data_IF_386934415554
#
_entry.id   IF_386934415554
#
_cell.length_a   1.000
_cell.length_b   1.000
_cell.length_c   1.000
_cell.angle_alpha   90.00
_cell.angle_beta   90.00
_cell.angle_gamma   90.00
#
_symmetry.space_group_name_H-M   'P 1'
#
loop_
_entity.id
_entity.type
_entity.pdbx_description
1 polymer ?
#
# COMPACT_ATOMS: atom_id res chain seq x y z
N UNK A 1 61.23 15.61 40.25
CA UNK A 1 60.16 16.15 39.08
C UNK A 1 59.53 14.42 38.29
N UNK A 2 59.06 13.92 38.77
CA UNK A 2 57.82 13.27 38.44
C UNK A 2 57.34 12.43 37.91
N UNK A 3 57.47 11.65 36.71
CA UNK A 3 57.10 11.03 35.27
C UNK A 3 56.11 10.87 35.32
N UNK A 4 54.47 11.54 35.20
CA UNK A 4 53.33 10.41 35.38
C UNK A 4 52.89 10.24 33.76
N UNK A 5 52.36 8.78 33.94
CA UNK A 5 52.55 7.77 32.84
C UNK A 5 50.91 8.04 33.04
N UNK A 6 49.90 8.32 31.74
CA UNK A 6 48.44 7.83 31.61
C UNK A 6 48.46 6.86 30.54
N UNK A 7 47.49 6.05 30.83
CA UNK A 7 47.62 5.13 29.83
C UNK A 7 46.53 5.46 28.37
N UNK A 8 46.24 4.41 27.31
CA UNK A 8 45.63 4.27 26.24
C UNK A 8 44.58 3.22 26.81
N UNK A 9 43.98 3.24 25.96
CA UNK A 9 42.98 3.50 24.32
C UNK A 9 41.60 4.04 24.12
N UNK A 10 41.11 3.91 22.78
CA UNK A 10 39.73 3.52 22.63
C UNK A 10 39.31 3.74 21.01
N UNK A 11 39.37 2.12 20.89
CA UNK A 11 39.10 1.47 19.57
C UNK A 11 37.92 1.93 19.76
N UNK A 12 37.72 2.67 18.34
CA UNK A 12 35.83 2.73 17.80
C UNK A 12 35.88 1.47 17.17
N UNK A 13 34.42 1.10 17.74
CA UNK A 13 33.58 -0.57 17.50
C UNK A 13 32.77 0.09 16.56
N UNK A 14 32.63 0.33 15.52
CA UNK A 14 31.81 -0.03 14.40
C UNK A 14 30.66 -0.64 14.51
N UNK A 15 29.71 -0.36 15.65
CA UNK A 15 28.34 -0.77 15.45
C UNK A 15 27.71 -0.85 13.89
N UNK A 16 27.89 -2.25 13.57
CA UNK A 16 26.73 -2.59 12.75
C UNK A 16 25.48 -2.86 13.39
N UNK A 17 24.18 -1.84 12.85
CA UNK A 17 23.15 -1.85 13.50
C UNK A 17 22.52 -2.20 11.78
N UNK A 18 22.13 -3.66 12.68
CA UNK A 18 21.29 -4.71 11.60
C UNK A 18 19.94 -3.80 11.82
N UNK A 19 19.37 -3.40 10.91
CA UNK A 19 17.52 -2.50 10.89
C UNK A 19 17.09 -3.30 10.61
N UNK A 20 16.28 -3.93 11.43
CA UNK A 20 15.14 -4.56 10.95
C UNK A 20 14.17 -4.19 10.39
N UNK A 21 13.66 -3.68 9.50
CA UNK A 21 12.69 -2.49 8.51
C UNK A 21 11.55 -3.59 8.75
N UNK A 22 10.38 -2.75 9.45
CA UNK A 22 8.76 -3.50 9.45
C UNK A 22 8.23 -2.70 8.03
N UNK A 23 7.48 -3.82 7.25
CA UNK A 23 7.25 -3.02 6.56
C UNK A 23 5.42 -2.65 7.00
N UNK A 24 4.95 -1.33 6.35
CA UNK A 24 3.42 -0.89 6.44
C UNK A 24 2.58 -0.87 5.27
N UNK A 25 1.65 -1.39 5.09
CA UNK A 25 0.41 -1.73 4.21
C UNK A 25 1.04 -1.13 2.62
N UNK A 26 0.28 -2.43 1.85
CA UNK A 26 0.25 -2.44 0.37
C UNK A 26 -0.92 -1.99 -0.13
N UNK A 27 -1.39 -0.56 0.04
CA UNK A 27 -1.80 0.50 -0.93
C UNK A 27 -1.09 1.29 -0.67
N UNK A 28 0.32 1.40 -1.33
CA UNK A 28 0.78 2.54 -1.50
C UNK A 28 0.91 3.87 -0.25
N UNK A 29 1.07 3.27 1.04
CA UNK A 29 1.59 4.10 1.94
C UNK A 29 3.35 3.55 2.27
N UNK A 30 3.89 4.59 1.97
CA UNK A 30 4.94 5.35 2.25
C UNK A 30 5.43 5.48 3.28
N UNK A 31 5.84 5.14 4.22
CA UNK A 31 6.64 5.04 5.51
C UNK A 31 6.34 5.68 6.10
N UNK A 32 5.30 5.26 7.32
CA UNK A 32 5.95 5.72 8.48
C UNK A 32 7.18 6.46 9.28
N UNK A 33 6.99 7.70 9.72
CA UNK A 33 8.02 8.57 9.76
C UNK A 33 9.30 7.09 10.47
N UNK A 34 10.45 7.40 10.25
CA UNK A 34 11.71 6.86 11.27
C UNK A 34 11.96 7.31 12.15
N UNK A 35 10.94 6.40 13.26
CA UNK A 35 12.07 6.65 15.02
C UNK A 35 10.97 5.18 15.09
N UNK A 36 11.97 4.40 15.92
CA UNK A 36 11.26 3.42 16.94
C UNK A 36 10.87 3.82 17.99
N UNK A 37 9.41 4.19 17.58
CA UNK A 37 8.41 4.39 18.64
C UNK A 37 7.34 3.92 18.20
N UNK A 38 6.46 3.04 19.17
CA UNK A 38 5.24 2.82 18.83
C UNK A 38 4.27 3.61 18.22
N UNK A 39 3.63 3.00 17.43
CA UNK A 39 2.25 3.71 16.81
C UNK A 39 1.35 3.85 17.75
N UNK A 40 1.49 5.13 18.34
CA UNK A 40 0.84 4.88 19.91
C UNK A 40 -0.30 6.39 19.13
N UNK A 41 -1.32 5.67 18.84
CA UNK A 41 -2.63 5.99 18.46
C UNK A 41 -3.20 5.79 17.25
N UNK A 42 -4.09 4.72 16.75
CA UNK A 42 -5.53 4.64 15.81
C UNK A 42 -6.37 5.65 15.96
N UNK A 43 -6.77 6.41 14.71
CA UNK A 43 -8.11 6.91 15.22
C UNK A 43 -9.33 6.96 14.05
N UNK A 44 -10.46 7.42 13.56
CA UNK A 44 -11.33 7.17 13.13
C UNK A 44 -10.96 7.56 11.90
N UNK A 45 -11.90 6.28 11.27
CA UNK A 45 -11.89 6.22 9.72
C UNK A 45 -12.86 6.80 9.25
N UNK A 46 -12.26 7.86 7.81
CA UNK A 46 -13.32 8.30 7.05
C UNK A 46 -13.19 7.92 5.49
N UNK A 47 -14.25 7.91 4.91
CA UNK A 47 -14.39 7.32 3.98
C UNK A 47 -15.33 7.65 3.07
N UNK A 48 -15.26 7.83 1.61
CA UNK A 48 -16.43 8.79 0.75
C UNK A 48 -15.83 8.44 -0.57
N UNK A 49 -17.43 8.44 -1.41
CA UNK A 49 -16.99 8.15 -2.72
C UNK A 49 -18.29 7.20 -3.12
N UNK A 50 -18.03 6.23 -4.36
CA UNK A 50 -19.63 5.02 -4.01
C UNK A 50 -19.54 4.08 -3.03
N UNK A 51 -20.94 4.02 -2.80
CA UNK A 51 -21.49 3.59 -1.53
C UNK A 51 -22.43 2.44 -1.82
N UNK A 52 -22.93 1.95 -2.80
CA UNK A 52 -23.99 0.94 -3.61
C UNK A 52 -23.95 -0.34 -2.68
N UNK A 53 -22.74 -0.86 -1.75
CA UNK A 53 -23.18 -2.01 -1.09
C UNK A 53 -22.39 -1.54 0.55
N UNK A 54 -22.40 -0.22 0.43
CA UNK A 54 -21.62 0.10 2.02
C UNK A 54 -20.73 0.18 2.28
N UNK A 55 -19.44 0.28 1.13
CA UNK A 55 -17.99 -0.18 1.15
C UNK A 55 -17.55 1.60 2.17
N UNK A 56 -18.14 2.36 1.69
CA UNK A 56 -18.39 3.80 2.37
C UNK A 56 -18.86 3.84 3.31
N UNK A 57 -20.17 3.00 3.91
CA UNK A 57 -20.19 3.40 5.16
C UNK A 57 -19.67 2.93 6.26
N UNK A 58 -18.47 3.72 6.94
CA UNK A 58 -17.65 3.22 7.91
C UNK A 58 -18.51 2.94 8.68
N UNK A 59 -18.60 1.25 9.73
CA UNK A 59 -18.73 0.65 11.09
C UNK A 59 -18.63 1.67 12.20
N UNK A 60 -19.49 2.05 13.04
CA UNK A 60 -19.10 2.85 14.19
C UNK A 60 -18.50 2.25 15.43
N UNK A 61 -18.03 0.89 15.22
CA UNK A 61 -17.20 0.44 17.09
C UNK A 61 -16.04 -0.29 16.09
N UNK A 62 -14.99 0.34 15.20
CA UNK A 62 -13.92 -0.11 14.90
C UNK A 62 -12.26 0.06 16.03
N UNK A 63 -12.96 0.70 16.61
CA UNK A 63 -11.80 0.94 17.70
C UNK A 63 -10.80 1.83 17.43
N UNK A 64 -9.70 1.82 17.70
CA UNK A 64 -8.60 2.52 16.79
C UNK A 64 -7.96 1.85 16.07
N UNK A 65 -7.84 2.59 14.92
CA UNK A 65 -7.62 1.83 13.53
C UNK A 65 -5.96 2.48 13.35
N UNK A 66 -4.76 1.13 12.45
CA UNK A 66 -3.93 1.88 12.19
C UNK A 66 -3.61 1.68 10.51
N UNK A 67 -4.40 0.99 10.13
CA UNK A 67 -4.13 0.94 8.35
C UNK A 67 -6.22 0.54 7.95
N UNK A 68 -5.74 1.08 6.49
CA UNK A 68 -7.36 0.65 5.72
C UNK A 68 -7.11 0.18 4.39
N UNK A 69 -7.46 -0.35 3.66
CA UNK A 69 -7.56 -0.87 2.43
C UNK A 69 -9.12 -1.03 1.74
N UNK A 70 -9.28 -0.38 0.41
CA UNK A 70 -10.14 -0.21 -0.14
C UNK A 70 -9.87 -1.54 -1.42
N UNK A 71 -11.12 -1.93 -1.28
CA UNK A 71 -11.34 -3.32 -2.76
C UNK A 71 -12.10 -2.37 -3.59
N UNK A 72 -12.60 -3.27 -4.40
CA UNK A 72 -13.45 -2.80 -5.36
C UNK A 72 -15.07 -2.28 -4.80
N UNK A 73 -15.47 -3.19 -4.55
CA UNK A 73 -16.80 -3.13 -3.39
C UNK A 73 -16.94 -3.44 -1.41
N UNK A 74 -15.57 -3.70 -1.19
CA UNK A 74 -15.86 -3.63 -0.22
C UNK A 74 -14.16 -2.65 0.34
N UNK A 75 -14.19 -3.08 1.92
CA UNK A 75 -13.11 -2.06 2.74
C UNK A 75 -12.98 -3.05 3.84
N UNK A 76 -11.60 -2.91 4.43
CA UNK A 76 -11.08 -3.56 5.32
C UNK A 76 -10.11 -2.21 6.17
N UNK A 77 -10.11 -2.62 7.77
CA UNK A 77 -9.43 -2.13 8.76
C UNK A 77 -8.59 -2.79 9.29
N UNK A 78 -7.72 -2.53 10.10
CA UNK A 78 -6.77 -3.08 10.61
C UNK A 78 -6.58 -2.14 11.84
N UNK A 79 -7.01 -2.90 12.96
CA UNK A 79 -6.87 -2.10 14.48
C UNK A 79 -5.56 -1.96 15.28
N UNK A 80 -5.41 -1.31 16.25
CA UNK A 80 -4.07 -1.46 16.72
C UNK A 80 -4.27 -2.59 17.64
N UNK A 81 -5.14 -3.35 17.59
CA UNK A 81 -5.19 -4.53 18.55
C UNK A 81 -4.51 -5.94 17.48
N UNK A 82 -4.31 -5.54 16.18
CA UNK A 82 -3.70 -6.97 14.97
C UNK A 82 -5.02 -7.47 14.09
N UNK A 83 -6.54 -6.59 14.72
CA UNK A 83 -7.62 -7.17 14.34
C UNK A 83 -7.82 -6.49 12.70
N UNK A 84 -8.75 -7.42 12.20
CA UNK A 84 -9.00 -6.75 11.06
C UNK A 84 -10.30 -6.95 11.31
N UNK A 85 -11.10 -5.72 10.49
CA UNK A 85 -12.23 -5.71 10.22
C UNK A 85 -13.08 -5.44 8.69
N UNK A 86 -13.72 -6.07 7.98
CA UNK A 86 -14.53 -5.59 6.95
C UNK A 86 -15.59 -5.36 6.65
N UNK A 87 -15.97 -4.64 5.71
CA UNK A 87 -17.60 -4.30 5.73
C UNK A 87 -17.80 -3.73 4.16
N UNK A 88 -18.96 -4.01 3.56
CA UNK A 88 -19.58 -3.21 2.29
C UNK A 88 -19.59 -4.59 1.57
N UNK A 89 -19.57 -4.87 -0.08
CA UNK A 89 -20.32 -5.91 -0.35
C UNK A 89 -19.62 -7.10 0.23
N UNK A 90 -20.31 -8.34 -0.32
CA UNK A 90 -19.83 -9.41 0.43
C UNK A 90 -19.94 -10.91 -0.79
N UNK A 91 -20.55 -10.63 -1.29
CA UNK A 91 -21.50 -11.77 -2.74
C UNK A 91 -20.42 -12.47 -3.19
N UNK A 92 -19.04 -12.84 -2.92
CA UNK A 92 -17.87 -14.04 -2.55
C UNK A 92 -17.39 -13.88 -1.14
N UNK A 93 -18.07 -14.11 -0.19
CA UNK A 93 -17.73 -14.09 0.99
C UNK A 93 -15.94 -12.71 1.64
N UNK A 94 -15.27 -11.55 0.49
CA UNK A 94 -14.81 -10.98 0.57
C UNK A 94 -14.27 -10.12 2.13
N UNK A 95 -15.19 -9.98 2.70
CA UNK A 95 -16.17 -9.16 3.81
C UNK A 95 -16.82 -10.08 4.96
N UNK A 96 -16.55 -11.28 4.44
CA UNK A 96 -16.19 -12.37 5.46
C UNK A 96 -15.14 -12.26 6.32
N UNK A 97 -14.14 -12.05 7.24
CA UNK A 97 -13.33 -12.21 8.09
C UNK A 97 -12.76 -13.65 8.35
N UNK A 98 -12.02 -14.21 8.13
CA UNK A 98 -11.69 -15.76 8.31
C UNK A 98 -11.17 -15.12 10.22
N UNK A 99 -11.23 -16.53 10.94
CA UNK A 99 -11.27 -16.69 12.35
C UNK A 99 -9.31 -16.65 12.96
N UNK A 100 -8.78 -16.67 11.67
CA UNK A 100 -7.15 -17.02 11.55
C UNK A 100 -6.91 -15.16 11.33
N UNK A 101 -7.89 -14.44 10.63
CA UNK A 101 -7.25 -12.58 10.60
C UNK A 101 -7.91 -12.02 11.83
N UNK A 102 -8.15 -12.70 12.70
CA UNK A 102 -8.87 -11.84 13.76
C UNK A 102 -7.43 -11.38 15.13
N UNK A 103 -6.36 -11.98 14.83
CA UNK A 103 -5.09 -10.97 15.91
C UNK A 103 -4.29 -11.48 15.16
N UNK A 104 -2.93 -10.86 15.49
CA UNK A 104 -1.55 -10.87 15.56
C UNK A 104 -1.58 -10.22 13.73
N UNK A 105 -2.24 -9.68 13.59
CA UNK A 105 -2.23 -9.31 12.12
C UNK A 105 -1.72 -7.62 11.66
N UNK A 106 -0.66 -7.47 11.04
CA UNK A 106 0.40 -6.50 10.85
C UNK A 106 0.43 -5.73 9.45
N UNK A 107 -0.60 -6.07 8.25
CA UNK A 107 -0.88 -6.14 6.97
C UNK A 107 -2.05 -6.66 6.23
N UNK A 108 -2.91 -5.29 5.82
CA UNK A 108 -4.21 -6.51 5.13
C UNK A 108 -4.36 -5.63 3.97
N UNK A 109 -4.66 -6.15 2.28
CA UNK A 109 -4.85 -5.73 1.62
C UNK A 109 -6.25 -6.25 0.55
N UNK A 110 -6.98 -5.35 0.29
CA UNK A 110 -8.42 -5.48 -0.72
C UNK A 110 -8.25 -5.10 -1.64
N UNK A 111 -8.48 -6.57 -2.85
CA UNK A 111 -8.32 -6.36 -3.94
C UNK A 111 -9.93 -6.29 -4.99
N UNK A 112 -10.14 -7.01 -5.76
CA UNK A 112 -10.92 -6.61 -6.64
C UNK A 112 -12.67 -7.20 -5.53
N UNK A 113 -12.45 -8.94 -5.61
CA UNK A 113 -13.39 -9.80 -4.60
C UNK A 113 -12.81 -10.63 -3.98
N UNK A 114 -11.41 -10.10 -3.29
CA UNK A 114 -10.75 -10.96 -2.53
C UNK A 114 -10.30 -9.91 -2.03
N UNK A 115 -9.16 -10.67 -0.26
CA UNK A 115 -8.50 -9.92 0.61
C UNK A 115 -7.79 -10.79 1.18
N UNK A 116 -6.70 -9.86 1.12
CA UNK A 116 -5.64 -10.14 2.04
C UNK A 116 -5.19 -9.96 3.62
N UNK A 117 -4.24 -10.53 4.21
CA UNK A 117 -3.75 -10.28 5.50
C UNK A 117 -2.38 -10.77 5.49
N UNK A 118 -1.55 -10.39 6.59
CA UNK A 118 -0.32 -10.78 6.63
C UNK A 118 0.03 -10.90 7.84
N UNK A 119 0.40 -11.83 8.86
CA UNK A 119 0.34 -12.19 10.34
C UNK A 119 1.83 -11.47 10.62
N UNK A 120 1.84 -11.22 11.65
CA UNK A 120 3.24 -10.99 12.70
C UNK A 120 4.74 -11.98 12.13
N UNK A 121 3.79 -13.16 12.00
CA UNK A 121 4.71 -14.08 11.83
C UNK A 121 4.86 -14.72 10.22
N UNK A 122 4.73 -13.62 9.33
CA UNK A 122 4.93 -13.97 7.92
C UNK A 122 4.10 -14.49 7.09
N UNK A 123 2.96 -14.99 7.64
CA UNK A 123 2.02 -15.92 7.04
C UNK A 123 0.72 -14.99 6.35
N UNK A 124 1.01 -15.56 4.83
CA UNK A 124 -0.71 -14.36 4.28
C UNK A 124 -1.71 -16.14 4.45
N UNK A 125 -2.72 -14.87 4.52
CA UNK A 125 -4.15 -15.47 4.63
C UNK A 125 -4.83 -15.09 3.64
N UNK A 126 -5.52 -15.67 2.74
CA UNK A 126 -6.70 -15.16 1.58
C UNK A 126 -7.65 -15.53 1.91
N UNK A 127 -9.08 -14.52 1.60
CA UNK A 127 -10.37 -15.01 1.59
C UNK A 127 -10.76 -14.25 0.39
N UNK A 128 -12.38 -14.89 0.24
CA UNK A 128 -12.73 -13.93 -1.06
C UNK A 128 -13.08 -14.73 -1.76
N UNK A 129 -13.34 -14.06 -3.18
CA UNK A 129 -13.36 -14.83 -4.60
C UNK A 129 -12.06 -15.30 -4.79
N UNK A 130 -12.07 -16.60 -5.53
CA UNK A 130 -11.06 -17.41 -6.11
C UNK A 130 -11.28 -18.30 -7.45
N UNK A 131 -12.27 -17.68 -8.04
CA UNK A 131 -12.53 -18.33 -9.44
C UNK A 131 -11.10 -18.25 -10.51
N UNK A 132 -9.88 -17.58 -10.64
CA UNK A 132 -8.54 -17.26 -10.84
C UNK A 132 -7.47 -17.86 -9.88
N UNK A 133 -7.82 -18.21 -8.50
CA UNK A 133 -7.03 -19.16 -8.06
C UNK A 133 -6.31 -17.53 -7.33
N UNK A 134 -6.74 -16.64 -7.20
CA UNK A 134 -6.06 -15.63 -5.86
C UNK A 134 -6.32 -15.89 -4.59
N UNK A 135 -7.23 -16.81 -3.98
CA UNK A 135 -7.00 -17.18 -2.92
C UNK A 135 -6.46 -18.43 -2.47
N UNK A 136 -5.80 -19.39 -3.62
CA UNK A 136 -4.66 -20.21 -3.33
C UNK A 136 -3.31 -19.48 -3.19
N UNK A 137 -3.00 -19.29 -1.85
CA UNK A 137 -1.89 -18.72 -0.97
C UNK A 137 -0.55 -20.14 -1.96
N UNK A 138 0.26 -19.74 -2.35
CA UNK A 138 1.23 -20.59 -3.05
C UNK A 138 2.21 -20.93 -1.74
N UNK A 139 2.73 -22.45 -1.69
CA UNK A 139 3.58 -22.69 -0.82
C UNK A 139 4.76 -21.52 -0.55
N UNK A 140 5.49 -21.07 -1.53
CA UNK A 140 6.33 -20.05 -0.92
C UNK A 140 6.16 -18.82 -0.23
N UNK A 141 4.99 -18.18 -0.43
CA UNK A 141 3.87 -17.33 0.25
C UNK A 141 3.79 -17.79 1.71
N UNK A 142 3.84 -18.99 2.21
CA UNK A 142 3.31 -19.43 3.20
C UNK A 142 4.04 -19.20 4.57
N UNK A 143 5.27 -18.31 4.46
CA UNK A 143 5.70 -18.03 5.69
C UNK A 143 6.83 -16.56 4.89
N UNK A 144 8.01 -15.80 5.78
CA UNK A 144 8.88 -15.12 5.82
C UNK A 144 8.54 -13.94 4.60
N UNK A 145 6.80 -13.87 4.51
CA UNK A 145 6.61 -12.36 4.23
C UNK A 145 6.14 -11.04 4.91
N UNK A 146 6.66 -9.99 4.15
CA UNK A 146 6.79 -8.93 4.61
C UNK A 146 6.15 -7.81 4.27
N UNK A 147 5.51 -8.02 3.11
CA UNK A 147 4.78 -7.29 2.30
C UNK A 147 3.45 -8.03 1.44
N UNK A 148 1.88 -7.61 1.20
CA UNK A 148 1.22 -8.26 0.89
C UNK A 148 0.46 -6.90 0.26
N UNK A 149 0.09 -7.63 -1.19
CA UNK A 149 -0.99 -6.64 -2.26
C UNK A 149 -1.93 -7.28 -3.26
N UNK A 150 -2.94 -6.88 -3.30
CA UNK A 150 -3.91 -7.24 -3.85
C UNK A 150 -4.06 -6.52 -5.52
N UNK A 151 -4.20 -7.06 -6.69
CA UNK A 151 -4.62 -6.47 -7.66
C UNK A 151 -6.19 -6.57 -8.19
N UNK A 152 -6.79 -6.43 -8.95
CA UNK A 152 -8.37 -7.09 -9.57
C UNK A 152 -8.57 -8.23 -9.22
N UNK A 153 -7.85 -9.13 -10.11
CA UNK A 153 -8.11 -10.42 -9.16
C UNK A 153 -6.99 -11.55 -9.32
N UNK A 154 -5.44 -10.55 -9.44
CA UNK A 154 -4.31 -11.44 -8.55
C UNK A 154 -4.04 -10.99 -7.30
N UNK A 155 -2.67 -11.32 -6.57
CA UNK A 155 -2.39 -11.40 -5.59
C UNK A 155 -0.85 -11.43 -5.88
N UNK A 156 0.29 -10.55 -4.81
CA UNK A 156 1.41 -10.46 -4.92
C UNK A 156 1.93 -10.64 -3.30
N UNK A 157 3.24 -10.96 -3.12
CA UNK A 157 3.60 -10.97 -1.46
C UNK A 157 5.37 -10.60 -2.48
N UNK A 158 5.95 -10.28 -1.09
CA UNK A 158 7.17 -9.80 -0.69
C UNK A 158 8.25 -10.31 0.27
N UNK A 159 9.20 -11.70 -0.34
CA UNK A 159 9.57 -12.03 1.18
C UNK A 159 10.56 -11.30 1.68
N UNK A 160 10.83 -11.74 3.08
CA UNK A 160 12.08 -11.09 3.78
C UNK A 160 13.44 -10.70 2.96
N UNK A 161 13.55 -11.73 1.74
CA UNK A 161 14.81 -11.69 1.28
C UNK A 161 15.03 -10.74 -0.18
N UNK A 162 13.36 -10.27 -0.06
CA UNK A 162 13.40 -8.98 -1.54
C UNK A 162 12.59 -9.57 -2.80
N UNK A 163 12.38 -11.23 -2.70
CA UNK A 163 12.02 -11.45 -3.70
C UNK A 163 10.11 -11.77 -3.77
N UNK A 164 9.84 -10.69 -4.98
CA UNK A 164 8.49 -11.17 -5.37
C UNK A 164 7.81 -12.66 -5.55
N UNK A 165 6.47 -12.76 -4.99
CA UNK A 165 5.74 -13.73 -5.71
C UNK A 165 4.35 -13.89 -6.00
N UNK A 166 3.58 -13.66 -7.02
CA UNK A 166 2.67 -13.66 -7.58
C UNK A 166 2.07 -14.93 -8.06
N UNK A 167 0.55 -14.67 -8.27
CA UNK A 167 -0.66 -15.25 -8.36
C UNK A 167 -1.93 -15.25 -8.42
N UNK A 168 -2.74 -16.28 -8.58
CA UNK A 168 -4.14 -15.77 -9.59
C UNK A 168 -4.53 -15.00 -10.77
N UNK A 169 -4.77 -14.12 -10.96
CA UNK A 169 -5.64 -14.40 -12.88
C UNK A 169 -4.21 -13.47 -13.20
N UNK A 170 -3.52 -14.37 -14.39
CA UNK A 170 -2.58 -14.17 -15.60
C UNK A 170 -2.42 -13.72 -16.94
N UNK A 171 -3.51 -13.45 -17.40
CA UNK A 171 -3.77 -13.35 -18.76
C UNK A 171 -2.93 -12.00 -19.68
N UNK A 172 -2.74 -11.25 -18.85
CA UNK A 172 -1.95 -10.19 -19.19
C UNK A 172 -0.35 -10.43 -18.54
N UNK A 173 -0.15 -11.04 -17.84
CA UNK A 173 1.46 -11.86 -17.05
C UNK A 173 1.31 -11.24 -16.17
N UNK A 174 0.81 -10.16 -15.21
CA UNK A 174 0.65 -9.64 -13.85
C UNK A 174 0.71 -10.31 -12.80
N UNK A 175 0.67 -11.72 -12.73
CA UNK A 175 1.05 -12.83 -11.71
C UNK A 175 2.57 -13.19 -12.29
N UNK A 176 2.82 -13.10 -13.25
CA UNK A 176 4.11 -13.21 -13.74
C UNK A 176 5.17 -12.51 -13.68
N UNK A 177 5.79 -12.83 -12.34
CA UNK A 177 7.33 -12.08 -12.22
C UNK A 177 7.92 -11.54 -12.99
N UNK A 178 8.41 -10.88 -12.84
CA UNK A 178 9.69 -10.64 -13.80
C UNK A 178 11.07 -10.96 -13.66
N UNK A 179 11.99 -11.31 -14.23
CA UNK A 179 13.52 -11.92 -13.42
C UNK A 179 14.14 -10.63 -12.78
N UNK A 180 13.79 -9.49 -13.15
CA UNK A 180 14.66 -7.86 -12.42
C UNK A 180 13.69 -7.99 -11.17
N UNK A 181 12.47 -8.32 -10.60
CA UNK A 181 11.69 -8.21 -9.53
C UNK A 181 12.00 -9.36 -8.31
N UNK A 182 13.19 -10.58 -8.69
CA UNK A 182 13.42 -11.45 -7.79
C UNK A 182 14.30 -10.92 -6.85
N UNK A 183 15.10 -10.10 -6.51
CA UNK A 183 16.02 -9.85 -5.74
C UNK A 183 15.80 -8.07 -4.96
N UNK A 184 16.20 -7.76 -3.92
CA UNK A 184 16.24 -6.14 -3.66
C UNK A 184 14.97 -5.54 -3.41
N UNK A 185 14.20 -6.39 -4.19
CA UNK A 185 12.54 -5.52 -4.00
C UNK A 185 12.31 -5.03 -2.34
N UNK A 186 12.00 -3.57 -2.09
CA UNK A 186 11.60 -3.04 -0.96
C UNK A 186 9.54 -2.95 -0.76
N UNK A 187 9.28 -2.81 -2.27
CA UNK A 187 7.88 -2.62 -2.07
C UNK A 187 7.37 -2.96 -3.23
N UNK A 188 6.23 -3.37 -2.98
CA UNK A 188 5.04 -4.02 -4.19
C UNK A 188 3.66 -3.46 -4.13
N UNK A 189 3.04 -3.06 -5.37
CA UNK A 189 1.79 -2.61 -5.63
C UNK A 189 1.08 -3.24 -6.84
N UNK A 190 0.24 -3.90 -6.65
CA UNK A 190 -1.24 -4.81 -7.68
C UNK A 190 -1.84 -3.80 -8.08
N UNK A 191 -1.97 -3.77 -9.13
CA UNK A 191 -3.08 -2.87 -9.68
C UNK A 191 -4.19 -3.50 -10.67
N UNK A 192 -5.37 -3.18 -11.38
CA UNK A 192 -6.18 -3.86 -12.21
C UNK A 192 -5.86 -4.91 -13.00
N UNK A 193 -4.54 -4.71 -14.02
CA UNK A 193 -4.23 -5.87 -14.96
C UNK A 193 -2.60 -6.00 -14.73
N UNK A 194 -1.89 -5.17 -13.90
CA UNK A 194 -0.50 -4.69 -13.70
C UNK A 194 -0.18 -4.10 -12.59
N UNK A 195 1.47 -4.78 -12.42
CA UNK A 195 1.95 -4.73 -11.16
C UNK A 195 3.09 -4.09 -10.97
N UNK A 196 3.26 -3.57 -10.20
CA UNK A 196 4.69 -2.36 -9.54
C UNK A 196 5.34 -3.33 -8.72
N UNK A 197 6.95 -2.69 -8.57
CA UNK A 197 8.01 -3.36 -7.61
C UNK A 197 8.57 -2.29 -7.41
N UNK A 198 9.42 -2.18 -6.13
CA UNK A 198 10.51 -0.99 -5.81
C UNK A 198 11.34 -1.41 -5.22
N UNK A 199 12.38 -1.39 -6.01
CA UNK A 199 13.66 -1.69 -5.44
C UNK A 199 15.14 -1.14 -4.49
N UNK A 200 15.23 -1.82 -4.08
CA UNK A 200 16.17 -0.81 -2.77
C UNK A 200 17.00 0.30 -2.79
N UNK A 201 17.55 0.17 -4.53
CA UNK A 201 18.08 1.46 -4.98
C UNK A 201 16.87 2.68 -5.38
N UNK A 202 15.99 2.58 -5.24
CA UNK A 202 14.51 3.37 -5.77
C UNK A 202 14.54 2.82 -7.20
N UNK A 203 14.65 2.17 -8.00
CA UNK A 203 13.89 2.15 -9.13
C UNK A 203 12.60 1.21 -9.07
N UNK A 204 11.80 1.83 -10.11
CA UNK A 204 10.40 1.12 -10.39
C UNK A 204 10.56 0.19 -11.47
N UNK A 205 10.24 -0.92 -11.03
CA UNK A 205 10.04 -2.31 -12.06
C UNK A 205 8.08 -2.35 -12.29
N UNK A 206 7.83 -2.58 -13.67
CA UNK A 206 6.20 -2.62 -13.76
C UNK A 206 6.28 -3.66 -15.01
N UNK A 207 5.34 -4.54 -14.76
CA UNK A 207 4.53 -5.33 -15.77
C UNK A 207 3.33 -6.09 -15.68
N UNK A 208 2.74 -6.91 -16.53
CA UNK A 208 1.70 -6.95 -17.13
C UNK A 208 0.92 -6.43 -18.59
N UNK A 209 -0.46 -5.88 -17.85
CA UNK A 209 -1.17 -5.17 -19.78
C UNK A 209 -0.44 -3.92 -19.33
N UNK A 210 -0.20 -3.82 -20.22
CA UNK A 210 -0.11 -2.25 -20.95
C UNK A 210 -0.64 -1.35 -22.15
N UNK A 211 -2.27 -1.71 -22.28
CA UNK A 211 -2.88 -1.04 -23.25
C UNK A 211 -2.76 0.51 -23.17
N UNK A 212 -2.33 0.87 -22.18
CA UNK A 212 -2.70 1.96 -21.76
C UNK A 212 -1.59 3.28 -21.26
N UNK A 213 -0.40 2.11 -21.67
CA UNK A 213 1.09 2.34 -20.87
C UNK A 213 1.45 2.69 -19.48
N UNK A 214 0.33 1.84 -19.20
CA UNK A 214 0.72 1.96 -17.54
C UNK A 214 1.50 1.19 -16.90
N UNK A 215 2.48 0.33 -17.50
CA UNK A 215 4.00 -0.54 -17.52
C UNK A 215 4.80 0.42 -18.28
N UNK A 216 5.03 1.26 -19.07
CA UNK A 216 5.52 1.93 -19.68
C UNK A 216 6.06 3.09 -19.16
N UNK A 217 7.74 3.40 -18.39
CA UNK A 217 7.92 4.15 -17.39
C UNK A 217 8.50 5.11 -18.26
N UNK A 218 8.19 6.28 -17.50
CA UNK A 218 7.78 7.56 -18.27
C UNK A 218 9.52 8.42 -17.93
N UNK A 219 10.15 9.16 -18.76
CA UNK A 219 11.50 9.19 -18.82
C UNK A 219 12.17 10.66 -17.29
N UNK A 220 10.36 11.23 -17.11
CA UNK A 220 10.39 11.88 -15.98
C UNK A 220 10.34 11.68 -14.81
N UNK A 221 10.54 10.22 -14.86
CA UNK A 221 10.55 9.52 -12.99
C UNK A 221 11.61 9.91 -12.54
N UNK A 222 11.29 10.17 -10.86
CA UNK A 222 12.17 10.77 -10.33
C UNK A 222 13.43 9.54 -9.96
N UNK A 223 15.03 9.96 -9.74
CA UNK A 223 15.55 9.08 -9.91
C UNK A 223 15.71 8.31 -8.58
N UNK A 224 15.12 8.43 -7.54
CA UNK A 224 15.28 7.49 -6.21
C UNK A 224 13.95 7.88 -6.19
N UNK A 225 13.14 6.75 -6.24
CA UNK A 225 11.26 6.33 -5.77
C UNK A 225 11.62 5.86 -4.61
N UNK A 226 10.30 6.53 -3.70
CA UNK A 226 10.22 6.07 -1.95
C UNK A 226 8.84 5.20 -2.23
N UNK A 227 7.94 5.75 -2.58
CA UNK A 227 7.00 4.64 -2.55
C UNK A 227 6.62 4.63 -4.27
N UNK A 228 5.27 3.58 -4.50
CA UNK A 228 4.48 3.21 -5.63
C UNK A 228 3.20 3.02 -5.46
N UNK A 229 2.31 3.15 -6.29
CA UNK A 229 0.78 2.79 -6.16
C UNK A 229 0.35 2.38 -7.29
N UNK A 230 -0.02 1.28 -7.85
CA UNK A 230 -0.81 0.65 -9.10
C UNK A 230 -2.25 0.89 -9.12
N UNK A 231 -2.67 1.53 -9.86
CA UNK A 231 -4.58 1.83 -10.02
C UNK A 231 -4.83 0.97 -11.16
N UNK A 232 -6.08 0.74 -11.52
CA UNK A 232 -7.08 0.21 -12.60
C UNK A 232 -6.21 0.38 -13.78
N UNK A 233 -5.80 1.61 -14.17
CA UNK A 233 -5.01 1.72 -15.71
C UNK A 233 -4.17 2.58 -15.62
N UNK A 234 -3.38 2.76 -14.96
CA UNK A 234 -2.28 4.07 -14.48
C UNK A 234 -1.65 3.70 -13.33
N UNK A 235 -0.42 4.61 -12.80
CA UNK A 235 0.15 4.30 -11.74
C UNK A 235 1.24 5.00 -11.62
N UNK A 236 1.25 5.67 -10.05
CA UNK A 236 2.00 6.67 -9.45
C UNK A 236 3.05 6.03 -8.79
N UNK A 237 4.05 7.17 -8.93
CA UNK A 237 5.42 7.24 -8.07
C UNK A 237 5.58 8.69 -7.24
N UNK A 238 6.27 7.90 -6.07
CA UNK A 238 6.89 9.29 -4.96
C UNK A 238 7.90 9.68 -4.71
N UNK A 239 8.70 10.56 -4.99
CA UNK A 239 10.30 10.72 -4.72
C UNK A 239 9.99 10.96 -3.03
N UNK A 240 11.62 10.88 -2.57
CA UNK A 240 11.70 11.26 -1.46
C UNK A 240 11.52 12.60 -0.99
N UNK A 241 11.25 13.22 -2.07
CA UNK A 241 11.68 15.04 -2.16
C UNK A 241 10.16 15.35 -2.33
N UNK A 242 8.87 14.32 -1.75
CA UNK A 242 7.78 14.55 -1.95
C UNK A 242 7.15 14.89 -3.17
N UNK A 243 7.48 14.64 -4.49
CA UNK A 243 7.13 14.86 -5.82
C UNK A 243 6.47 13.30 -6.52
N UNK A 244 5.19 13.97 -6.82
CA UNK A 244 4.73 12.19 -7.39
C UNK A 244 4.27 12.58 -8.81
N UNK A 245 4.80 11.46 -9.60
CA UNK A 245 4.46 11.48 -11.08
C UNK A 245 3.38 10.34 -11.40
N UNK A 246 2.75 10.08 -12.21
CA UNK A 246 2.08 9.83 -12.75
C UNK A 246 1.29 9.67 -14.23
N UNK A 247 1.55 7.98 -14.51
CA UNK A 247 1.72 7.39 -15.84
C UNK A 247 0.53 6.70 -15.79
N UNK A 248 0.24 5.97 -17.44
CA UNK A 248 -1.13 5.37 -18.17
C UNK A 248 -2.20 6.15 -18.80
N UNK A 249 -2.98 5.27 -18.55
CA UNK A 249 -4.74 6.15 -19.37
C UNK A 249 -4.93 7.17 -19.87
N UNK A 250 -3.79 7.59 -20.96
CA UNK A 250 -4.35 8.73 -21.56
C UNK A 250 -3.87 9.82 -21.89
N UNK A 251 -3.40 10.65 -23.31
CA UNK A 251 -2.73 11.91 -22.97
C UNK A 251 -3.91 13.11 -22.20
N UNK A 252 -3.07 13.56 -21.03
CA UNK A 252 -3.64 14.69 -20.09
C UNK A 252 -5.10 14.32 -19.16
N UNK A 253 -5.30 13.30 -19.21
CA UNK A 253 -6.33 12.44 -18.14
C UNK A 253 -5.35 12.43 -16.61
N UNK A 254 -4.48 12.27 -16.48
CA UNK A 254 -3.63 11.34 -15.08
C UNK A 254 -2.49 12.37 -14.58
N UNK A 255 -2.47 13.49 -15.07
CA UNK A 255 -1.84 14.33 -14.30
C UNK A 255 -1.54 14.81 -12.99
N UNK A 256 -0.46 14.16 -12.06
CA UNK A 256 -0.41 15.03 -10.94
C UNK A 256 -0.72 16.52 -10.72
N UNK A 257 -1.78 16.87 -9.92
CA UNK A 257 -2.20 18.25 -9.71
C UNK A 257 -0.43 18.70 -9.28
N UNK A 258 -0.41 20.47 -9.51
CA UNK A 258 0.42 20.96 -9.43
C UNK A 258 0.19 21.54 -7.64
N UNK A 259 1.10 20.82 -6.40
CA UNK A 259 0.68 20.91 -5.36
C UNK A 259 1.69 22.29 -5.02
N UNK A 260 1.92 23.04 -5.81
CA UNK A 260 3.19 24.69 -5.29
C UNK A 260 4.52 23.64 -4.68
N UNK A 261 4.61 24.38 -3.52
CA UNK A 261 5.71 24.24 -2.38
C UNK A 261 5.50 22.87 -1.61
N UNK A 262 4.00 22.34 -1.80
CA UNK A 262 3.68 21.30 -0.69
C UNK A 262 4.43 19.71 -1.13
N UNK A 263 4.62 19.01 -0.20
CA UNK A 263 5.30 17.66 0.16
C UNK A 263 4.28 16.83 0.15
N UNK A 264 4.62 15.43 -0.98
CA UNK A 264 3.47 14.65 -0.61
C UNK A 264 3.97 13.67 0.25
N UNK A 265 3.35 12.86 1.53
CA UNK A 265 4.14 11.54 2.05
C UNK A 265 3.71 10.67 2.18
N UNK A 266 2.92 10.51 0.87
CA UNK A 266 2.40 9.07 0.78
C UNK A 266 1.13 9.17 -1.01
N UNK A 267 1.27 8.00 -1.40
CA UNK A 267 0.50 8.02 -2.88
C UNK A 267 -0.04 6.68 -2.75
N UNK A 268 -1.70 6.96 -3.37
CA UNK A 268 -2.19 5.81 -3.93
C UNK A 268 -3.42 5.65 -4.85
N UNK A 269 -3.70 4.98 -5.76
CA UNK A 269 -4.46 4.80 -6.56
C UNK A 269 -5.17 3.54 -6.70
N UNK A 270 -6.34 4.07 -6.41
CA UNK A 270 -7.67 3.39 -6.98
C UNK A 270 -8.08 2.83 -8.36
N UNK A 271 -9.22 2.25 -8.82
CA UNK A 271 -8.97 1.95 -10.08
C UNK A 271 -9.63 3.29 -11.12
N UNK A 272 -9.93 3.87 -10.63
CA UNK A 272 -9.49 5.41 -11.91
C UNK A 272 -9.95 6.76 -10.80
N UNK A 273 -9.34 6.49 -9.92
CA UNK A 273 -8.89 8.03 -8.74
C UNK A 273 -7.57 7.69 -8.05
N UNK A 274 -6.95 9.10 -8.41
CA UNK A 274 -5.20 8.79 -7.51
C UNK A 274 -5.82 9.59 -6.39
N UNK A 275 -4.96 9.14 -5.11
CA UNK A 275 -5.23 9.65 -3.69
C UNK A 275 -3.29 9.83 -3.60
N UNK A 276 -3.29 10.74 -2.19
CA UNK A 276 -2.11 11.40 -2.11
C UNK A 276 -2.13 11.85 -0.26
N UNK A 277 -1.38 11.80 0.40
CA UNK A 277 -1.18 13.01 1.59
C UNK A 277 -0.62 13.76 1.36
N UNK A 278 -0.48 14.92 1.48
CA UNK A 278 0.28 15.85 2.11
C UNK A 278 0.91 16.34 3.31
N UNK A 279 2.21 16.27 3.37
CA UNK A 279 3.20 16.58 4.86
C UNK A 279 2.52 17.73 5.66
N UNK A 280 1.25 18.70 5.02
CA UNK A 280 0.18 19.36 5.56
C UNK A 280 -1.01 18.44 6.56
N UNK A 281 -1.24 16.91 6.44
CA UNK A 281 -1.51 16.06 7.10
C UNK A 281 -3.44 15.82 6.32
N UNK A 282 -3.17 16.87 5.42
CA UNK A 282 -4.37 16.71 4.37
C UNK A 282 -4.00 15.52 2.81
N UNK A 283 -5.71 14.93 3.08
CA UNK A 283 -6.23 14.17 1.83
C UNK A 283 -6.17 15.01 0.53
N UNK A 284 -5.52 14.73 -0.45
CA UNK A 284 -5.71 15.02 -1.79
C UNK A 284 -6.24 14.15 -2.91
N UNK A 285 -7.49 14.21 -3.20
CA UNK A 285 -7.47 13.25 -4.72
C UNK A 285 -8.02 13.80 -6.01
N UNK A 286 -7.33 13.15 -6.92
CA UNK A 286 -7.84 13.89 -8.43
C UNK A 286 -8.16 12.65 -9.29
N UNK A 287 -8.22 12.85 -11.02
CA UNK A 287 -8.78 12.25 -11.53
C UNK A 287 -10.19 11.40 -11.66
N UNK A 288 -10.74 10.61 -11.84
CA UNK A 288 -12.61 10.20 -11.54
C UNK A 288 -13.37 10.73 -10.16
N UNK A 289 -14.46 11.38 -10.95
CA UNK A 289 -15.20 11.98 -10.21
C UNK A 289 -17.00 11.76 -10.08
N UNK A 290 -17.04 10.90 -11.11
CA UNK A 290 -18.26 10.02 -11.06
C UNK A 290 -19.07 9.74 -9.43
N UNK A 291 -18.44 9.13 -8.86
CA UNK A 291 -19.28 9.14 -7.33
C UNK A 291 -18.80 9.76 -6.56
N UNK A 292 -18.24 10.85 -6.63
CA UNK A 292 -18.00 11.92 -6.28
C UNK A 292 -16.83 11.71 -5.25
N UNK A 293 -15.49 11.23 -5.73
CA UNK A 293 -14.87 10.31 -5.04
C UNK A 293 -13.40 11.49 -4.72
N UNK A 294 -13.23 12.29 -5.39
CA UNK A 294 -12.33 13.74 -5.33
C UNK A 294 -13.71 14.79 -4.41
N UNK A 295 -14.41 14.20 -3.56
CA UNK A 295 -15.22 15.44 -3.03
C UNK A 295 -14.83 15.21 -1.47
N UNK A 296 -13.42 15.40 -1.11
CA UNK A 296 -12.66 15.17 -0.33
C UNK A 296 -13.34 15.81 1.19
N UNK A 297 -14.00 14.94 2.45
CA UNK A 297 -14.91 15.61 2.86
C UNK A 297 -13.62 16.28 4.31
N UNK A 298 -14.57 17.42 5.04
CA UNK A 298 -13.88 18.67 5.98
C UNK A 298 -13.25 17.61 6.91
N UNK A 299 -13.90 16.46 7.77
CA UNK A 299 -12.76 15.30 8.83
C UNK A 299 -11.69 14.96 8.02
N UNK A 300 -11.64 15.11 6.77
CA UNK A 300 -10.19 14.69 5.95
C UNK A 300 -9.22 15.90 5.65
N UNK A 301 -9.48 16.83 6.07
CA UNK A 301 -8.46 18.64 5.59
C UNK A 301 -7.64 18.61 6.62
N UNK A 302 -7.38 17.60 8.13
CA UNK A 302 -6.57 17.91 8.67
C UNK A 302 -6.08 16.45 9.52
N UNK A 303 -4.90 16.21 9.94
CA UNK A 303 -4.21 14.86 10.74
C UNK A 303 -4.54 13.83 9.81
N UNK A 304 -4.68 13.96 8.77
CA UNK A 304 -4.53 12.40 7.86
C UNK A 304 -3.30 11.75 8.12
N UNK A 305 -3.41 10.05 8.56
CA UNK A 305 -2.10 9.75 8.70
C UNK A 305 -1.79 8.93 7.84
N UNK A 306 -2.65 8.35 7.30
CA UNK A 306 -2.90 6.90 6.25
C UNK A 306 -3.94 7.27 5.00
N UNK A 307 -3.86 7.01 4.14
CA UNK A 307 -5.28 7.18 3.27
C UNK A 307 -4.93 5.74 2.04
N UNK A 308 -5.84 5.20 1.49
CA UNK A 308 -6.47 4.17 0.80
C UNK A 308 -7.35 4.47 -0.67
N UNK A 309 -7.33 4.29 -1.92
CA UNK A 309 -7.84 4.67 -2.65
C UNK A 309 -8.61 2.96 -3.35
N UNK A 310 -9.69 3.02 -3.00
CA UNK A 310 -10.70 1.42 -3.51
C UNK A 310 -10.36 2.26 -4.82
N UNK A 311 -11.91 0.65 -5.42
CA UNK A 311 -12.02 1.02 -7.02
C UNK A 311 -12.71 2.52 -7.64
N UNK A 312 -13.66 2.76 -6.71
CA UNK A 312 -14.46 3.94 -6.39
C UNK A 312 -15.16 4.86 -4.91
N UNK A 313 -14.18 4.16 -4.26
CA UNK A 313 -14.20 5.00 -2.69
C UNK A 313 -13.11 5.65 -2.39
N UNK A 314 -12.86 6.31 -1.32
CA UNK A 314 -11.76 6.76 -0.73
C UNK A 314 -11.64 6.41 0.64
N UNK A 315 -10.52 5.89 1.40
CA UNK A 315 -10.55 5.49 2.84
C UNK A 315 -9.46 6.26 3.52
N UNK A 316 -9.73 7.13 4.64
CA UNK A 316 -8.34 7.97 5.73
C UNK A 316 -8.91 7.29 7.11
N UNK A 317 -7.61 7.49 7.74
CA UNK A 317 -7.48 7.07 9.01
C UNK A 317 -6.55 8.68 9.40
N UNK A 318 -7.37 9.24 10.76
CA UNK A 318 -6.87 10.30 11.24
C UNK A 318 -6.47 9.77 12.44
N UNK A 319 -5.03 10.75 12.41
CA UNK A 319 -4.12 10.64 14.30
C UNK A 319 -5.21 10.85 15.22
N UNK A 320 -5.36 10.15 16.61
CA UNK A 320 -5.55 10.38 17.49
C UNK A 320 -5.16 11.74 18.15
#
# INVERSE_FOLDING_TARGET
MSTTVNPNPTSRTRRFLCGLTVAVAATGTGVLPTTAGAVTGGGPVISWGYDNKGQATVPTDLGPVVAVSGGESHSLALTSAGKVIAWGGNDQGQATVPKEATSDITAISAGGRHSLALTKNGKVIAWGDNSFGQTNVPPEAAADITAISSGGFHSLALTKQGKVIGWGYDTSGQATVPKEATSDITAISAGGRHSLALTKDGKVIAWGDNRFGQTTLPDRLPAVVAAIAAGGFHSLALSKDGVAVAWGSGKNEWSVPMFGSLKLTAVAAGWLHSAALGADGRAYVWDDNTFGQRAVPDQATSGVTAISAGSFHTLTVKGS
#
